data_IF_027865379025
#
_entry.id   IF_027865379025
#
_cell.length_a   1.000
_cell.length_b   1.000
_cell.length_c   1.000
_cell.angle_alpha   90.00
_cell.angle_beta   90.00
_cell.angle_gamma   90.00
#
_symmetry.space_group_name_H-M   'P 1'
#
loop_
_entity.id
_entity.type
_entity.pdbx_description
1 polymer ?
#
# COMPACT_ATOMS: atom_id res chain seq x y z
N UNK A 1 8.94 4.41 -4.38
CA UNK A 1 8.43 3.16 -2.87
C UNK A 1 7.20 2.99 -3.88
N UNK A 2 6.74 1.50 -4.03
CA UNK A 2 6.06 0.57 -4.82
C UNK A 2 5.00 -0.05 -3.61
N UNK A 3 3.97 0.26 -3.61
CA UNK A 3 3.06 -0.22 -2.85
C UNK A 3 1.70 -0.90 -3.66
N UNK A 4 1.93 -2.32 -2.88
CA UNK A 4 0.40 -3.11 -3.33
C UNK A 4 -1.01 -3.39 -2.78
N UNK A 5 -2.27 -3.82 -3.17
CA UNK A 5 -3.27 -3.92 -2.90
C UNK A 5 -3.60 -5.28 -3.20
N UNK A 6 -4.26 -6.11 -2.76
CA UNK A 6 -4.65 -7.21 -2.93
C UNK A 6 -6.07 -7.36 -2.47
N UNK A 7 -6.87 -8.27 -2.39
CA UNK A 7 -7.62 -9.33 -1.48
C UNK A 7 -7.08 -11.06 -1.99
N UNK A 8 -7.07 -11.11 -0.66
CA UNK A 8 -7.05 -12.75 -0.39
C UNK A 8 -7.83 -12.99 0.70
N UNK A 9 -8.90 -14.68 0.61
CA UNK A 9 -9.42 -15.01 1.30
C UNK A 9 -10.66 -14.14 1.90
N UNK A 10 -11.35 -13.38 1.21
CA UNK A 10 -11.99 -11.88 1.01
C UNK A 10 -11.86 -11.74 1.99
N UNK A 11 -10.35 -11.39 2.35
CA UNK A 11 -9.57 -10.46 3.36
C UNK A 11 -8.89 -9.19 2.13
N UNK A 12 -8.85 -8.02 2.75
CA UNK A 12 -8.11 -6.65 1.60
C UNK A 12 -6.97 -6.36 2.82
N UNK A 13 -5.95 -6.52 1.73
CA UNK A 13 -4.83 -5.99 2.03
C UNK A 13 -3.67 -4.45 1.27
N UNK A 14 -3.81 -3.78 1.89
CA UNK A 14 -3.54 -2.63 1.63
C UNK A 14 -1.83 -2.46 1.67
N UNK A 15 -1.49 -1.40 1.25
CA UNK A 15 -0.15 -0.60 1.67
C UNK A 15 0.97 -1.70 1.49
N UNK A 16 0.95 -2.77 0.64
CA UNK A 16 1.81 -4.14 1.18
C UNK A 16 3.61 -3.60 0.11
N UNK A 17 4.60 -3.76 0.86
CA UNK A 17 5.99 -3.86 0.22
C UNK A 17 6.30 -5.10 -0.65
N UNK A 18 6.34 -5.52 -1.78
CA UNK A 18 7.17 -6.59 -2.57
C UNK A 18 8.24 -6.85 -1.70
N UNK A 19 8.85 -8.23 -1.40
CA UNK A 19 9.87 -8.61 -0.79
C UNK A 19 10.51 -9.61 -1.60
N UNK A 20 9.49 -10.52 -1.83
CA UNK A 20 10.27 -11.89 -2.88
C UNK A 20 9.56 -12.64 -3.43
N UNK A 21 9.63 -13.22 -4.48
CA UNK A 21 8.71 -14.40 -5.35
C UNK A 21 9.54 -15.65 -5.22
N UNK A 22 8.86 -16.78 -4.68
CA UNK A 22 9.06 -18.47 -4.48
C UNK A 22 8.60 -18.87 -5.47
N UNK A 23 9.16 -19.91 -5.53
CA UNK A 23 8.40 -21.13 -6.66
C UNK A 23 8.53 -22.58 -5.88
N UNK A 24 7.56 -23.17 -5.20
CA UNK A 24 7.80 -24.18 -4.60
C UNK A 24 6.87 -25.46 -5.10
N UNK A 25 7.34 -26.34 -5.90
CA UNK A 25 6.18 -27.41 -6.47
C UNK A 25 5.15 -27.12 -7.35
N UNK A 26 5.72 -26.10 -8.38
CA UNK A 26 4.80 -25.17 -9.22
C UNK A 26 3.78 -24.61 -8.50
N UNK A 27 3.81 -24.13 -7.69
CA UNK A 27 3.10 -23.15 -6.78
C UNK A 27 3.88 -21.74 -7.06
N UNK A 28 3.61 -20.54 -7.40
CA UNK A 28 4.13 -19.70 -6.75
C UNK A 28 3.50 -18.98 -5.70
N UNK A 29 4.55 -18.15 -4.60
CA UNK A 29 3.93 -17.84 -3.54
C UNK A 29 4.69 -16.44 -3.32
N UNK A 30 4.14 -15.40 -3.25
CA UNK A 30 4.55 -14.25 -3.05
C UNK A 30 4.99 -13.54 -1.63
N UNK A 31 5.87 -12.86 -1.13
CA UNK A 31 6.24 -12.41 0.23
C UNK A 31 5.87 -11.00 0.38
N UNK A 32 5.47 -10.43 0.84
CA UNK A 32 5.12 -8.74 0.65
C UNK A 32 5.50 -8.52 2.58
N UNK A 33 5.97 -7.74 2.47
CA UNK A 33 5.44 -6.65 4.02
C UNK A 33 4.66 -5.25 3.98
N UNK A 34 3.51 -5.37 4.92
CA UNK A 34 3.09 -4.03 5.53
C UNK A 34 4.03 -3.02 5.97
N UNK A 35 3.62 -2.02 5.21
CA UNK A 35 4.34 -0.73 5.30
C UNK A 35 4.29 -0.01 6.31
N UNK A 36 2.89 -0.38 7.06
CA UNK A 36 2.23 0.07 8.30
C UNK A 36 2.80 -0.93 9.75
N UNK A 37 2.18 -1.78 9.43
CA UNK A 37 2.31 -2.41 10.59
C UNK A 37 3.68 -3.36 10.66
N UNK A 38 4.84 -3.21 9.93
CA UNK A 38 6.32 -3.97 9.30
C UNK A 38 5.99 -5.52 9.55
N UNK A 39 4.86 -6.13 9.30
CA UNK A 39 4.34 -7.42 9.61
C UNK A 39 4.89 -7.90 7.98
N UNK A 40 5.13 -9.22 7.79
CA UNK A 40 5.58 -9.66 7.39
C UNK A 40 4.88 -10.99 6.52
N UNK A 41 4.19 -11.23 5.33
CA UNK A 41 2.83 -12.22 4.58
C UNK A 41 3.45 -12.95 3.63
N UNK A 42 2.81 -13.92 3.06
CA UNK A 42 3.15 -14.93 2.00
C UNK A 42 2.06 -15.29 1.94
N UNK A 43 1.85 -15.36 0.45
CA UNK A 43 0.44 -15.49 -0.22
C UNK A 43 0.61 -16.39 -1.39
N UNK A 44 -0.01 -17.01 -1.61
CA UNK A 44 -0.15 -17.96 -2.87
C UNK A 44 -0.86 -17.25 -3.72
N UNK A 45 0.09 -16.87 -4.98
CA UNK A 45 -0.65 -16.10 -6.20
C UNK A 45 -1.69 -16.65 -7.09
N UNK A 46 -2.37 -17.95 -6.78
CA UNK A 46 -3.51 -18.31 -7.25
C UNK A 46 -4.52 -17.85 -6.46
N UNK A 47 -5.10 -17.47 -5.02
CA UNK A 47 -5.69 -16.86 -4.27
C UNK A 47 -5.71 -15.58 -4.44
N UNK A 48 -4.73 -15.05 -5.03
CA UNK A 48 -5.08 -13.23 -5.24
C UNK A 48 -5.76 -13.06 -6.15
N UNK A 49 -6.81 -11.74 -5.72
CA UNK A 49 -7.66 -11.36 -5.92
C UNK A 49 -7.23 -10.08 -6.21
N UNK A 50 -8.09 -9.33 -7.39
CA UNK A 50 -7.87 -7.78 -7.75
C UNK A 50 -6.33 -7.22 -7.27
N UNK A 51 -5.36 -7.72 -7.61
CA UNK A 51 -4.17 -6.79 -7.71
C UNK A 51 -4.60 -5.36 -8.54
N UNK A 52 -3.98 -4.57 -7.18
CA UNK A 52 -3.87 -3.17 -7.30
C UNK A 52 -2.39 -2.72 -7.60
N UNK A 53 -2.09 -1.93 -8.07
CA UNK A 53 -0.76 -1.47 -8.13
C UNK A 53 -1.00 -0.11 -7.78
N UNK A 54 -0.08 0.31 -6.85
CA UNK A 54 0.18 1.90 -6.41
C UNK A 54 1.16 2.47 -5.99
N UNK A 55 1.43 3.67 -6.79
CA UNK A 55 2.79 4.25 -6.75
C UNK A 55 2.66 4.61 -5.43
N UNK A 56 3.87 5.25 -4.48
CA UNK A 56 3.98 6.03 -3.12
C UNK A 56 3.56 7.26 -3.03
N UNK A 57 3.41 8.01 -4.24
CA UNK A 57 2.95 9.30 -5.00
C UNK A 57 1.25 9.54 -4.55
N UNK A 58 1.02 8.65 -4.55
CA UNK A 58 -0.76 8.24 -3.97
C UNK A 58 -1.28 8.70 -2.78
N UNK A 59 0.16 8.15 -1.30
CA UNK A 59 0.34 7.85 -0.26
C UNK A 59 0.58 9.50 0.80
N UNK A 60 1.42 10.02 -0.06
CA UNK A 60 1.73 11.50 0.37
C UNK A 60 0.57 12.58 0.06
N UNK A 61 -0.50 12.18 -1.00
CA UNK A 61 -1.58 13.26 -1.45
C UNK A 61 -2.86 12.90 -0.18
N UNK A 62 -2.66 12.02 0.22
CA UNK A 62 -3.60 11.65 2.07
C UNK A 62 -3.28 12.45 2.98
N UNK A 63 -2.11 12.81 3.40
CA UNK A 63 -1.80 13.81 4.08
C UNK A 63 -1.39 15.17 3.55
N UNK A 64 -1.71 15.71 2.88
CA UNK A 64 -1.46 16.86 2.35
C UNK A 64 -2.67 17.59 2.37
N UNK A 65 -3.95 16.96 2.78
CA UNK A 65 -5.52 17.40 2.69
C UNK A 65 -5.66 17.89 4.43
N UNK A 66 -4.60 18.68 5.45
CA UNK A 66 -4.50 19.28 5.77
C UNK A 66 -5.17 20.71 5.11
N UNK A 67 -6.50 20.98 5.04
CA UNK A 67 -6.65 22.51 4.74
C UNK A 67 -6.83 22.86 5.72
N UNK A 68 -5.61 24.11 5.38
CA UNK A 68 -5.59 25.38 6.27
C UNK A 68 -6.79 26.10 6.20
N UNK A 69 -8.21 26.33 6.56
CA UNK A 69 -8.87 27.36 7.19
C UNK A 69 -8.25 28.11 8.03
N UNK A 70 -8.66 29.54 7.02
CA UNK A 70 -8.64 31.04 8.05
C UNK A 70 -7.57 31.82 8.08
N UNK A 71 -7.85 32.45 7.13
CA UNK A 71 -8.17 33.70 7.33
C UNK A 71 -6.84 35.15 7.99
N UNK A 72 -6.20 35.80 7.50
CA UNK A 72 -6.39 37.32 7.53
C UNK A 72 -5.35 37.74 6.90
N UNK A 73 -5.61 38.36 5.64
CA UNK A 73 -4.48 39.78 5.07
C UNK A 73 -4.80 40.97 5.84
N UNK A 74 -3.94 40.86 7.06
CA UNK A 74 -3.65 42.50 7.39
C UNK A 74 -2.13 42.82 7.13
N UNK A 75 -1.83 43.91 6.11
CA UNK A 75 -1.50 44.61 5.49
C UNK A 75 -0.54 45.03 6.58
N UNK A 76 0.99 45.08 7.08
CA UNK A 76 1.42 45.98 7.60
C UNK A 76 2.05 46.93 7.16
N UNK A 77 1.56 48.30 7.70
CA UNK A 77 2.05 49.85 7.48
C UNK A 77 3.70 49.83 6.52
#
# INVERSE_FOLDING_TARGET
MELYGFEYENKQFNNLCFIRKDTICNVVYLTFKDYLTEEVFTFDLRKMENLRFRTAIDSLQVRRAEVLADTLQHSLY
#
